data_IF_551365706177
#
_entry.id   IF_551365706177
#
_cell.length_a   1.000
_cell.length_b   1.000
_cell.length_c   1.000
_cell.angle_alpha   90.00
_cell.angle_beta   90.00
_cell.angle_gamma   90.00
#
_symmetry.space_group_name_H-M   'P 1'
#
loop_
_entity.id
_entity.type
_entity.pdbx_description
1 polymer ?
#
# COMPACT_ATOMS: atom_id res chain seq x y z
N UNK A 1 17.34 73.77 -33.35
CA UNK A 1 17.26 72.36 -32.86
C UNK A 1 16.15 71.15 -32.93
N UNK A 2 15.63 70.72 -33.57
CA UNK A 2 14.67 70.58 -34.69
C UNK A 2 14.06 69.39 -34.18
N UNK A 3 12.83 69.44 -34.07
CA UNK A 3 12.06 68.16 -33.66
C UNK A 3 11.26 67.90 -34.57
N UNK A 4 11.15 66.14 -34.76
CA UNK A 4 10.72 65.84 -36.23
C UNK A 4 9.65 64.75 -36.03
N UNK A 5 8.29 65.59 -36.25
CA UNK A 5 7.11 64.64 -35.93
C UNK A 5 6.82 63.78 -36.88
N UNK A 6 7.03 62.55 -36.83
CA UNK A 6 6.40 61.40 -37.76
C UNK A 6 4.95 60.96 -37.76
N UNK A 7 4.21 61.46 -38.52
CA UNK A 7 2.60 61.33 -38.72
C UNK A 7 2.46 59.81 -39.18
N UNK A 8 1.78 58.88 -38.33
CA UNK A 8 1.08 57.72 -38.75
C UNK A 8 -0.03 57.83 -39.26
N UNK A 9 -0.27 57.17 -40.30
CA UNK A 9 -1.31 56.85 -41.25
C UNK A 9 -2.06 55.93 -40.72
N UNK A 10 -3.07 56.08 -40.07
CA UNK A 10 -4.46 55.05 -39.97
C UNK A 10 -5.41 54.40 -41.18
N UNK A 11 -4.82 53.75 -41.97
CA UNK A 11 -5.59 52.83 -43.01
C UNK A 11 -6.78 52.38 -42.34
N UNK A 12 -8.29 52.50 -42.69
CA UNK A 12 -9.34 52.26 -42.28
C UNK A 12 -9.81 50.91 -43.59
N UNK A 13 -9.79 50.01 -42.57
CA UNK A 13 -10.45 48.56 -43.83
C UNK A 13 -11.83 48.34 -43.07
N UNK A 14 -12.83 48.72 -44.66
CA UNK A 14 -14.06 48.21 -44.13
C UNK A 14 -14.39 46.80 -44.44
N UNK A 15 -14.92 46.26 -43.59
CA UNK A 15 -15.02 44.49 -43.20
C UNK A 15 -16.84 44.28 -43.85
N UNK A 16 -17.06 43.65 -45.19
CA UNK A 16 -18.22 44.12 -45.67
C UNK A 16 -18.47 42.57 -44.70
N UNK A 17 -20.16 42.40 -43.94
CA UNK A 17 -21.00 41.69 -43.57
C UNK A 17 -21.48 40.72 -45.19
N UNK A 18 -21.10 39.19 -44.87
CA UNK A 18 -21.80 38.46 -45.25
C UNK A 18 -22.49 37.75 -44.29
N UNK A 19 -23.88 38.18 -44.48
CA UNK A 19 -24.90 36.87 -43.62
C UNK A 19 -25.22 35.82 -44.93
N UNK A 20 -24.26 34.67 -44.35
CA UNK A 20 -24.78 33.67 -44.64
C UNK A 20 -25.47 32.61 -43.72
N UNK A 21 -26.83 32.49 -44.31
CA UNK A 21 -27.36 31.47 -42.98
C UNK A 21 -26.95 30.44 -43.42
N UNK A 22 -26.16 29.73 -42.04
CA UNK A 22 -26.09 28.73 -41.86
C UNK A 22 -26.98 27.69 -41.15
N UNK A 23 -27.60 26.89 -42.00
CA UNK A 23 -28.23 25.84 -41.50
C UNK A 23 -28.00 25.12 -40.47
N UNK A 24 -28.19 25.24 -39.04
CA UNK A 24 -27.72 24.53 -37.64
C UNK A 24 -27.50 23.11 -38.16
N UNK A 25 -25.67 23.11 -38.12
CA UNK A 25 -25.15 22.16 -37.67
C UNK A 25 -25.39 21.63 -35.83
N UNK A 26 -25.88 20.86 -35.41
CA UNK A 26 -26.61 20.39 -34.13
C UNK A 26 -24.74 19.35 -34.15
N UNK A 27 -23.77 20.69 -34.03
CA UNK A 27 -22.33 20.00 -33.03
C UNK A 27 -22.55 19.23 -32.28
N UNK A 28 -22.50 17.99 -32.03
CA UNK A 28 -22.62 17.01 -31.59
C UNK A 28 -21.31 17.26 -30.65
N UNK A 29 -21.98 17.72 -29.23
CA UNK A 29 -20.75 17.72 -28.33
C UNK A 29 -20.17 17.11 -28.65
N UNK A 30 -19.01 17.08 -28.34
CA UNK A 30 -17.92 16.22 -28.13
C UNK A 30 -18.02 15.22 -26.84
N UNK A 31 -18.24 13.76 -26.98
CA UNK A 31 -18.43 13.23 -25.88
C UNK A 31 -17.54 13.51 -24.34
N UNK A 32 -18.01 13.91 -23.13
CA UNK A 32 -17.12 14.47 -22.26
C UNK A 32 -16.01 13.65 -21.99
N UNK A 33 -14.79 14.53 -21.72
CA UNK A 33 -12.94 13.47 -22.08
C UNK A 33 -13.12 12.51 -20.68
N UNK A 34 -13.10 11.70 -20.41
CA UNK A 34 -12.98 10.88 -19.45
C UNK A 34 -11.99 11.13 -18.79
N UNK A 35 -12.22 10.99 -17.26
CA UNK A 35 -10.67 11.49 -16.45
C UNK A 35 -9.91 10.97 -16.49
N UNK A 36 -8.30 11.65 -16.79
CA UNK A 36 -6.90 10.97 -17.25
C UNK A 36 -6.46 12.18 -16.62
N UNK A 37 -4.92 11.70 -16.66
CA UNK A 37 -3.94 12.42 -16.46
C UNK A 37 -2.68 11.84 -15.80
N UNK A 38 -1.56 12.78 -15.36
CA UNK A 38 -0.66 12.20 -15.00
C UNK A 38 -0.67 13.02 -13.18
N UNK A 39 -0.70 12.22 -12.48
CA UNK A 39 -0.42 12.97 -10.84
C UNK A 39 0.85 12.69 -9.78
N UNK A 40 0.90 13.85 -9.34
CA UNK A 40 2.64 13.09 -8.45
C UNK A 40 1.82 13.42 -7.19
N UNK A 41 2.18 12.52 -6.13
CA UNK A 41 1.59 12.66 -4.71
C UNK A 41 2.89 12.80 -3.57
N UNK A 42 2.70 12.95 -2.40
CA UNK A 42 3.93 13.15 -1.44
C UNK A 42 3.76 11.90 -0.56
N UNK A 43 4.37 10.95 -0.81
CA UNK A 43 3.77 9.89 0.47
C UNK A 43 5.11 9.62 1.19
N UNK A 44 5.56 10.72 1.51
CA UNK A 44 6.80 10.76 2.38
C UNK A 44 6.34 10.76 4.10
N UNK A 45 4.88 11.24 4.33
CA UNK A 45 4.79 11.87 5.65
C UNK A 45 3.23 11.11 5.86
N UNK A 46 2.62 9.61 5.65
CA UNK A 46 2.07 9.01 6.01
C UNK A 46 0.98 8.48 4.77
N UNK A 47 -0.17 8.59 4.50
CA UNK A 47 -0.90 7.85 2.97
C UNK A 47 -1.34 9.41 2.60
N UNK A 48 -1.04 9.01 1.25
CA UNK A 48 -1.29 10.24 0.71
C UNK A 48 -2.54 9.49 -0.33
N UNK A 49 -3.77 9.94 -0.26
CA UNK A 49 -5.38 9.31 -0.91
C UNK A 49 -5.42 10.07 -2.22
N UNK A 50 -6.18 9.40 -3.04
CA UNK A 50 -6.13 10.02 -4.63
C UNK A 50 -7.65 9.43 -4.89
N UNK A 51 -8.62 10.65 -5.43
CA UNK A 51 -9.56 10.60 -5.95
C UNK A 51 -9.35 10.03 -7.72
N UNK A 52 -9.42 8.59 -8.29
CA UNK A 52 -9.35 8.77 -9.86
C UNK A 52 -10.41 9.57 -10.38
N UNK A 53 -11.48 9.54 -9.84
CA UNK A 53 -12.83 10.34 -10.54
C UNK A 53 -12.28 11.73 -10.58
N UNK A 54 -12.17 12.06 -10.05
CA UNK A 54 -11.88 13.63 -10.02
C UNK A 54 -10.20 14.24 -10.58
N UNK A 55 -9.20 13.36 -10.60
CA UNK A 55 -8.16 13.37 -10.58
C UNK A 55 -7.22 14.23 -9.73
N UNK A 56 -7.39 14.31 -8.62
CA UNK A 56 -6.90 14.59 -7.05
C UNK A 56 -6.45 14.07 -6.18
N UNK A 57 -5.68 14.92 -5.30
CA UNK A 57 -5.26 14.22 -4.03
C UNK A 57 -6.87 14.76 -2.80
N UNK A 58 -6.85 13.62 -2.08
CA UNK A 58 -7.89 14.13 -1.67
C UNK A 58 -7.59 14.23 0.11
N UNK A 59 -8.11 14.38 0.95
CA UNK A 59 -7.86 14.34 2.53
C UNK A 59 -9.24 13.75 3.47
N UNK A 60 -9.46 12.81 3.72
CA UNK A 60 -10.82 12.05 3.80
C UNK A 60 -10.59 12.19 5.32
N UNK A 61 -11.33 12.54 6.42
CA UNK A 61 -11.53 12.23 7.73
C UNK A 61 -11.35 11.28 8.46
N UNK A 62 -11.99 10.11 7.70
CA UNK A 62 -11.91 8.59 8.38
C UNK A 62 -11.72 8.16 6.74
N UNK A 63 -10.36 7.50 6.40
CA UNK A 63 -10.45 6.88 5.39
C UNK A 63 -10.61 5.63 4.92
N UNK A 64 -11.25 4.99 6.40
CA UNK A 64 -11.43 3.37 6.27
C UNK A 64 -13.01 3.33 6.01
N UNK A 65 -14.02 4.64 6.17
CA UNK A 65 -15.16 4.69 5.73
C UNK A 65 -15.69 5.91 4.78
N UNK A 66 -14.92 6.31 4.36
CA UNK A 66 -14.52 7.73 3.12
C UNK A 66 -14.86 6.95 1.36
N UNK A 67 -15.60 6.97 1.17
CA UNK A 67 -15.71 7.02 -0.57
C UNK A 67 -14.74 7.71 -1.58
N UNK A 68 -14.35 9.00 -0.75
CA UNK A 68 -13.71 10.25 -1.57
C UNK A 68 -12.26 9.48 -2.34
N UNK A 69 -11.74 8.45 -2.13
CA UNK A 69 -10.42 8.07 -3.23
C UNK A 69 -10.59 6.41 -3.31
N UNK A 70 -9.64 5.89 -4.16
CA UNK A 70 -10.23 4.93 -4.81
C UNK A 70 -7.82 4.16 -4.60
N UNK A 71 -7.13 4.97 -4.58
CA UNK A 71 -5.68 4.69 -4.34
C UNK A 71 -5.54 4.87 -3.55
N UNK A 72 -4.59 5.11 -2.63
CA UNK A 72 -3.36 5.73 -1.53
C UNK A 72 -2.54 5.43 -2.10
N UNK A 73 -1.37 5.80 -1.19
CA UNK A 73 0.44 5.73 -1.08
C UNK A 73 0.76 6.23 0.13
N UNK A 74 2.44 5.13 0.71
CA UNK A 74 2.62 5.68 1.80
C UNK A 74 4.42 4.70 1.32
N UNK A 75 5.52 5.64 1.08
CA UNK A 75 6.34 4.74 0.18
C UNK A 75 6.23 4.18 -1.10
N UNK A 76 6.68 2.94 -0.54
CA UNK A 76 6.41 2.16 -1.80
C UNK A 76 5.43 1.38 -1.98
N UNK A 77 4.51 1.56 -0.52
CA UNK A 77 2.99 0.56 -0.31
C UNK A 77 2.01 1.39 -1.15
N UNK A 78 1.37 0.45 -2.00
CA UNK A 78 -0.20 1.00 -2.38
C UNK A 78 -1.46 0.52 -1.70
N UNK A 79 -2.34 1.24 -1.45
CA UNK A 79 -3.75 0.66 -1.10
C UNK A 79 -4.83 0.97 -2.27
N UNK A 80 -5.63 0.06 -1.87
CA UNK A 80 -6.70 0.12 -2.59
C UNK A 80 -8.08 0.91 -1.27
N UNK A 81 -9.25 1.60 -1.81
CA UNK A 81 -9.83 1.51 -0.98
C UNK A 81 -11.25 0.42 -1.17
N UNK A 82 -10.65 -0.68 -0.42
CA UNK A 82 -11.38 -1.82 -0.60
C UNK A 82 -11.06 -3.34 0.02
N UNK A 83 -12.07 -3.88 0.58
CA UNK A 83 -11.49 -5.41 1.33
C UNK A 83 -11.67 -4.70 2.62
N UNK A 84 -10.34 -5.21 3.12
CA UNK A 84 -9.41 -4.55 4.40
C UNK A 84 -9.51 -2.98 4.54
N UNK A 85 -9.26 -3.13 3.62
CA UNK A 85 -8.18 -1.71 3.35
C UNK A 85 -9.37 -0.20 3.27
N UNK A 86 -10.58 -0.39 3.10
CA UNK A 86 -11.58 0.51 3.39
C UNK A 86 -13.32 0.15 2.53
N UNK A 87 -13.95 0.56 2.92
CA UNK A 87 -15.13 0.48 2.19
C UNK A 87 -15.90 1.27 1.18
N UNK A 88 -14.87 1.56 -0.32
CA UNK A 88 -15.48 1.89 -1.43
C UNK A 88 -15.74 0.79 -2.29
N UNK A 89 -14.86 -0.63 -1.94
CA UNK A 89 -15.43 -1.66 -2.93
C UNK A 89 -14.54 -1.55 -4.00
N UNK A 90 -13.36 -1.22 -3.77
CA UNK A 90 -12.36 -0.86 -5.34
C UNK A 90 -11.85 -2.28 -5.17
N UNK A 91 -11.60 -2.34 -5.90
CA UNK A 91 -10.40 -3.81 -6.31
C UNK A 91 -8.99 -3.45 -7.64
N UNK A 92 -8.36 -4.19 -7.55
CA UNK A 92 -7.33 -4.27 -9.06
C UNK A 92 -7.05 -5.12 -9.53
N UNK A 93 -7.10 -5.03 -10.74
CA UNK A 93 -6.07 -6.42 -11.75
C UNK A 93 -4.53 -5.92 -11.96
N UNK A 94 -3.50 -6.71 -12.34
CA UNK A 94 -2.28 -6.15 -13.13
C UNK A 94 -2.65 -7.36 -14.36
N UNK A 95 -2.56 -6.05 -15.54
CA UNK A 95 -1.85 -6.48 -16.83
C UNK A 95 -0.91 -7.41 -16.96
N UNK A 96 0.23 -6.33 -15.95
CA UNK A 96 1.76 -7.49 -15.82
C UNK A 96 2.07 -7.81 -16.65
N UNK A 97 2.39 -6.89 -17.99
CA UNK A 97 2.71 -6.89 -19.43
C UNK A 97 4.43 -7.15 -19.38
N UNK A 98 5.07 -6.72 -18.13
CA UNK A 98 6.09 -6.35 -17.85
C UNK A 98 6.83 -7.46 -16.75
N UNK A 99 6.09 -8.38 -16.38
CA UNK A 99 6.29 -9.51 -15.38
C UNK A 99 7.70 -10.09 -15.53
N UNK A 100 7.75 -10.55 -16.59
CA UNK A 100 8.89 -11.18 -17.41
C UNK A 100 10.48 -10.56 -17.64
N UNK A 101 10.07 -9.07 -17.29
CA UNK A 101 11.04 -8.21 -18.21
C UNK A 101 12.39 -8.71 -16.85
N UNK A 102 13.64 -8.84 -17.68
CA UNK A 102 14.65 -8.83 -16.70
C UNK A 102 15.20 -7.52 -16.04
N UNK A 103 16.02 -7.54 -15.21
CA UNK A 103 16.66 -6.78 -14.50
C UNK A 103 16.95 -5.17 -15.31
N UNK A 104 17.81 -5.89 -16.16
CA UNK A 104 18.67 -5.14 -17.20
C UNK A 104 17.63 -3.96 -18.11
N UNK A 105 16.31 -4.81 -17.84
CA UNK A 105 15.14 -4.33 -19.38
C UNK A 105 14.44 -3.10 -18.46
N UNK A 106 13.87 -3.71 -17.47
CA UNK A 106 13.33 -2.51 -16.23
C UNK A 106 14.20 -1.31 -15.81
N UNK A 107 15.50 -1.29 -15.36
CA UNK A 107 16.70 -0.42 -15.84
C UNK A 107 16.28 0.50 -16.65
N UNK A 108 15.91 -0.09 -17.89
CA UNK A 108 16.11 0.76 -19.44
C UNK A 108 14.58 1.11 -19.38
N UNK A 109 13.75 1.00 -18.78
CA UNK A 109 12.39 1.23 -18.85
C UNK A 109 12.15 3.24 -18.48
N UNK A 110 11.87 3.72 -19.11
CA UNK A 110 11.47 5.15 -18.99
C UNK A 110 9.07 5.02 -19.24
N UNK A 111 8.85 5.79 -18.71
CA UNK A 111 7.85 6.83 -18.88
C UNK A 111 6.92 6.69 -20.43
N UNK A 112 8.15 7.15 -21.36
CA UNK A 112 8.00 7.48 -22.45
C UNK A 112 8.00 6.48 -23.39
N UNK A 113 9.08 5.22 -23.17
CA UNK A 113 9.05 4.09 -24.06
C UNK A 113 8.41 3.17 -23.21
N UNK A 114 7.46 3.14 -22.12
CA UNK A 114 6.23 2.58 -21.67
C UNK A 114 4.86 3.12 -21.99
N UNK A 115 5.07 4.54 -22.84
CA UNK A 115 3.41 4.92 -23.06
C UNK A 115 2.49 4.09 -23.81
N UNK A 116 3.44 3.49 -24.96
CA UNK A 116 2.49 2.31 -25.72
C UNK A 116 1.71 1.60 -25.33
N UNK A 117 2.20 0.99 -24.50
CA UNK A 117 2.24 0.14 -23.16
C UNK A 117 1.18 0.56 -22.83
N UNK A 118 1.04 1.52 -22.01
CA UNK A 118 -0.07 2.24 -21.18
C UNK A 118 -1.45 2.37 -22.12
N UNK A 119 -1.25 3.03 -23.43
CA UNK A 119 -2.28 3.00 -24.08
C UNK A 119 -2.83 2.27 -24.73
N UNK A 120 -2.19 0.73 -25.41
CA UNK A 120 -2.60 -0.41 -25.32
C UNK A 120 -3.47 -1.16 -24.96
N UNK A 121 -3.34 -0.79 -23.28
CA UNK A 121 -4.44 -0.68 -22.78
C UNK A 121 -6.20 -0.47 -22.28
N UNK A 122 -6.55 -0.98 -23.85
CA UNK A 122 -8.43 -0.05 -23.62
C UNK A 122 -9.48 -0.88 -22.57
N UNK A 123 -10.31 -0.91 -22.90
CA UNK A 123 -11.69 -1.81 -22.47
C UNK A 123 -11.67 -3.12 -22.45
N UNK A 124 -11.11 -3.61 -23.97
CA UNK A 124 -11.23 -5.15 -23.75
C UNK A 124 -10.28 -5.90 -23.36
N UNK A 125 -9.14 -5.46 -22.60
CA UNK A 125 -8.08 -5.94 -21.44
C UNK A 125 -9.10 -6.06 -20.27
N UNK A 126 -10.04 -5.52 -19.96
CA UNK A 126 -11.02 -5.97 -18.40
C UNK A 126 -11.20 -7.11 -18.43
N UNK A 127 -10.93 -7.66 -17.38
CA UNK A 127 -10.80 -9.30 -17.23
C UNK A 127 -12.38 -9.10 -16.63
N UNK A 128 -12.90 -10.77 -16.34
CA UNK A 128 -14.29 -10.94 -15.67
C UNK A 128 -14.19 -10.27 -14.45
N UNK A 129 -15.35 -10.06 -13.19
CA UNK A 129 -15.24 -9.29 -11.99
C UNK A 129 -14.56 -10.24 -11.09
N UNK A 130 -14.37 -11.23 -11.08
CA UNK A 130 -13.64 -12.25 -9.87
C UNK A 130 -12.38 -12.59 -10.35
N UNK A 131 -11.84 -11.93 -11.20
CA UNK A 131 -10.20 -11.87 -11.49
C UNK A 131 -9.50 -10.35 -10.64
N UNK A 132 -10.64 -9.74 -10.59
CA UNK A 132 -10.09 -8.47 -9.43
C UNK A 132 -9.71 -9.01 -7.91
N UNK A 133 -9.46 -8.21 -7.35
CA UNK A 133 -8.75 -8.65 -6.28
C UNK A 133 -8.46 -7.40 -5.53
N UNK A 134 -9.32 -7.11 -3.91
CA UNK A 134 -9.15 -6.41 -3.30
C UNK A 134 -8.17 -6.59 -2.10
N UNK A 135 -8.02 -5.34 -1.14
CA UNK A 135 -6.94 -5.61 -0.53
C UNK A 135 -7.69 -6.25 1.15
N UNK A 136 -6.63 -7.27 1.45
CA UNK A 136 -6.60 -8.18 2.61
C UNK A 136 -5.30 -7.71 3.53
N UNK A 137 -5.81 -8.09 4.85
CA UNK A 137 -4.93 -8.00 5.73
C UNK A 137 -3.72 -9.16 6.03
N UNK A 138 -2.51 -8.26 5.72
CA UNK A 138 -1.50 -9.32 6.04
C UNK A 138 -0.51 -9.00 7.00
N UNK A 139 -1.04 -9.78 8.05
CA UNK A 139 -0.75 -9.67 9.73
C UNK A 139 1.51 -9.62 9.40
N UNK A 140 2.04 -9.12 10.24
CA UNK A 140 3.26 -8.88 10.06
C UNK A 140 3.55 -10.70 10.66
N UNK A 141 3.26 -10.95 11.39
CA UNK A 141 3.39 -11.99 12.44
C UNK A 141 2.79 -13.65 11.23
N UNK A 142 3.24 -13.04 10.24
CA UNK A 142 2.62 -14.06 9.51
C UNK A 142 3.69 -15.74 9.63
N UNK A 143 2.78 -16.90 9.44
CA UNK A 143 3.44 -18.02 9.30
C UNK A 143 3.87 -18.57 10.86
N UNK A 144 3.08 -18.42 11.50
CA UNK A 144 3.52 -18.91 13.37
C UNK A 144 2.68 -19.85 13.12
N UNK A 145 1.56 -20.24 12.35
CA UNK A 145 1.07 -21.91 12.67
C UNK A 145 1.32 -22.21 10.88
N UNK A 146 0.99 -23.95 10.91
CA UNK A 146 0.50 -24.67 9.51
C UNK A 146 -0.85 -25.02 9.66
N UNK A 147 -1.40 -25.48 8.76
CA UNK A 147 -2.50 -26.23 8.67
C UNK A 147 -3.55 -24.92 8.13
N UNK A 148 -4.84 -25.92 7.41
CA UNK A 148 -5.62 -25.36 7.14
C UNK A 148 -7.49 -25.40 8.11
N UNK A 149 -8.03 -24.93 8.53
CA UNK A 149 -9.24 -25.56 9.16
C UNK A 149 -9.18 -25.99 10.26
N UNK A 150 -10.52 -25.97 11.11
CA UNK A 150 -10.31 -26.71 12.58
C UNK A 150 -9.94 -27.80 12.78
N UNK A 151 -9.09 -27.97 13.74
CA UNK A 151 -8.03 -29.06 14.34
C UNK A 151 -6.93 -29.54 13.54
N UNK A 152 -6.64 -28.61 12.37
CA UNK A 152 -5.16 -28.86 11.66
C UNK A 152 -4.55 -27.95 11.23
N UNK A 153 -4.37 -26.75 12.94
CA UNK A 153 -4.09 -25.72 12.63
C UNK A 153 -3.02 -26.05 13.99
N UNK A 154 -1.49 -25.74 13.76
CA UNK A 154 -0.35 -26.08 14.89
C UNK A 154 0.64 -25.30 14.66
N UNK A 155 1.36 -24.42 15.41
CA UNK A 155 2.06 -23.71 15.95
C UNK A 155 3.28 -24.39 15.13
N UNK A 156 4.21 -23.78 14.65
CA UNK A 156 5.60 -23.74 13.95
C UNK A 156 6.26 -23.59 15.02
N UNK A 157 6.62 -23.13 15.73
CA UNK A 157 7.95 -22.83 16.99
C UNK A 157 8.67 -22.15 16.38
N UNK A 158 8.46 -21.19 15.28
CA UNK A 158 9.22 -20.29 14.41
C UNK A 158 9.71 -18.68 15.61
N UNK A 159 10.90 -18.67 15.51
CA UNK A 159 10.99 -17.59 16.96
C UNK A 159 10.62 -16.13 15.77
N UNK A 160 10.25 -15.36 16.66
CA UNK A 160 10.10 -13.82 16.25
C UNK A 160 10.66 -12.18 17.19
N UNK A 161 11.70 -11.62 16.58
CA UNK A 161 12.19 -10.66 17.54
C UNK A 161 10.80 -9.30 16.93
N UNK A 162 10.91 -8.90 18.09
CA UNK A 162 9.90 -7.51 18.57
C UNK A 162 10.79 -6.63 18.60
N UNK A 163 10.06 -5.34 18.19
CA UNK A 163 10.55 -4.10 18.85
C UNK A 163 9.15 -3.52 19.13
N UNK A 164 8.86 -3.65 20.88
CA UNK A 164 7.40 -3.10 21.43
C UNK A 164 7.38 -1.57 21.68
N UNK A 165 5.79 -1.37 21.63
CA UNK A 165 5.51 -0.26 21.44
C UNK A 165 6.21 0.99 22.37
N UNK A 166 6.97 0.63 23.10
CA UNK A 166 7.66 2.16 23.77
C UNK A 166 9.18 2.12 22.97
N UNK A 167 9.00 1.68 21.73
CA UNK A 167 10.53 1.84 21.12
C UNK A 167 11.42 1.80 21.71
N UNK A 168 12.18 1.16 23.06
CA UNK A 168 12.99 0.74 23.32
C UNK A 168 13.32 -0.32 24.00
N UNK A 169 12.45 -1.03 24.13
CA UNK A 169 12.34 -2.48 24.80
C UNK A 169 12.10 -3.22 23.69
N UNK A 170 12.38 -4.73 23.64
CA UNK A 170 12.47 -5.78 22.32
C UNK A 170 11.86 -6.71 23.34
N UNK A 171 11.44 -7.85 22.48
CA UNK A 171 11.29 -9.05 22.78
C UNK A 171 11.85 -9.82 21.53
N UNK A 172 11.94 -11.70 22.46
CA UNK A 172 11.92 -12.39 21.75
C UNK A 172 10.61 -13.51 21.61
N UNK A 173 9.89 -13.56 20.74
CA UNK A 173 8.65 -14.51 20.97
C UNK A 173 7.86 -15.88 20.13
N UNK A 174 7.92 -17.01 20.40
CA UNK A 174 6.97 -17.86 19.80
C UNK A 174 5.95 -18.39 20.02
N UNK A 175 4.81 -19.01 19.46
CA UNK A 175 4.12 -19.40 19.34
C UNK A 175 3.83 -20.90 19.92
N UNK A 176 4.30 -21.13 20.95
CA UNK A 176 4.06 -23.28 21.41
C UNK A 176 2.54 -23.77 21.57
N UNK A 177 1.77 -23.20 21.51
CA UNK A 177 0.71 -24.50 21.50
C UNK A 177 -0.39 -23.76 21.34
N UNK A 178 -1.61 -24.14 20.26
CA UNK A 178 -3.06 -24.09 20.51
C UNK A 178 -3.79 -24.85 21.08
N UNK A 179 -4.64 -24.44 22.05
CA UNK A 179 -5.28 -25.32 22.61
C UNK A 179 -7.24 -25.19 22.27
N UNK A 180 -7.70 -25.84 22.25
CA UNK A 180 -9.55 -25.71 22.37
C UNK A 180 -9.90 -25.41 20.85
N UNK A 181 -9.68 -25.36 19.78
CA UNK A 181 -10.14 -24.66 18.65
C UNK A 181 -11.06 -25.88 18.18
N UNK A 182 -12.07 -25.65 18.37
CA UNK A 182 -13.32 -26.43 17.82
C UNK A 182 -14.73 -25.50 17.20
N UNK A 183 -15.74 -25.75 16.56
CA UNK A 183 -16.25 -25.00 15.67
C UNK A 183 -17.16 -24.20 16.63
N UNK A 184 -16.91 -23.03 16.77
CA UNK A 184 -17.63 -21.74 17.56
C UNK A 184 -16.80 -21.36 18.58
N UNK A 185 -15.51 -21.79 19.35
CA UNK A 185 -14.70 -22.04 19.91
C UNK A 185 -13.13 -21.91 19.07
N UNK A 186 -12.50 -20.22 19.16
CA UNK A 186 -11.45 -20.40 18.25
C UNK A 186 -10.13 -20.62 19.27
N UNK A 187 -10.22 -21.02 20.54
CA UNK A 187 -9.16 -21.77 21.37
C UNK A 187 -8.48 -20.64 22.17
N UNK A 188 -7.35 -20.96 22.68
CA UNK A 188 -6.09 -19.96 23.46
C UNK A 188 -4.91 -20.73 22.41
N UNK A 189 -4.08 -19.17 22.01
CA UNK A 189 -3.18 -19.20 21.79
C UNK A 189 -1.96 -18.95 22.93
N UNK A 190 -0.76 -19.98 23.34
CA UNK A 190 -0.42 -19.47 24.36
C UNK A 190 1.02 -19.01 23.76
N UNK A 191 1.86 -18.11 24.07
CA UNK A 191 2.74 -17.46 23.86
C UNK A 191 3.79 -17.65 24.67
N UNK A 192 5.19 -18.11 23.97
CA UNK A 192 6.78 -17.87 24.99
C UNK A 192 7.33 -16.63 24.90
N UNK A 193 7.75 -16.50 25.80
CA UNK A 193 8.77 -14.83 25.49
C UNK A 193 9.87 -14.84 26.33
N UNK A 194 10.90 -13.43 25.96
CA UNK A 194 11.64 -12.94 26.84
C UNK A 194 11.54 -11.59 26.75
N UNK A 195 11.67 -11.12 27.64
CA UNK A 195 12.28 -9.52 27.28
C UNK A 195 13.20 -8.86 27.33
N UNK A 196 14.06 -8.04 26.22
CA UNK A 196 15.37 -7.40 26.51
C UNK A 196 14.64 -5.72 26.93
N UNK A 197 14.92 -5.68 27.86
CA UNK A 197 14.45 -4.25 28.15
C UNK A 197 14.86 -2.83 27.96
N UNK A 198 16.19 -3.14 27.31
CA UNK A 198 16.95 -2.08 26.18
C UNK A 198 17.92 -2.93 25.20
N UNK A 199 18.54 -1.89 23.83
CA UNK A 199 19.26 -3.13 23.28
C UNK A 199 20.20 -3.09 23.77
N UNK A 200 21.10 -2.97 24.86
CA UNK A 200 22.23 -3.09 25.55
C UNK A 200 22.15 -4.66 26.23
N UNK A 201 21.06 -4.63 26.65
CA UNK A 201 20.46 -5.23 28.37
C UNK A 201 20.75 -6.85 27.40
N UNK A 202 20.65 -7.78 28.24
CA UNK A 202 20.39 -9.49 27.87
C UNK A 202 19.10 -9.14 27.97
N UNK A 203 18.61 -10.53 28.10
CA UNK A 203 17.43 -11.01 27.82
C UNK A 203 16.68 -11.42 29.15
N UNK A 204 15.79 -11.02 29.88
CA UNK A 204 15.29 -11.70 31.26
C UNK A 204 15.03 -13.16 31.21
N UNK A 205 14.24 -13.59 31.72
CA UNK A 205 13.87 -14.89 32.36
C UNK A 205 12.72 -15.01 30.75
N UNK A 206 12.51 -16.36 31.00
CA UNK A 206 11.19 -16.64 30.09
C UNK A 206 10.07 -16.83 30.76
N UNK A 207 9.35 -16.28 30.14
CA UNK A 207 7.31 -16.24 30.46
C UNK A 207 6.87 -17.07 29.64
N UNK A 208 5.75 -17.22 29.99
CA UNK A 208 4.66 -17.80 29.09
C UNK A 208 3.02 -16.49 29.27
N UNK A 209 2.54 -17.03 28.26
CA UNK A 209 0.90 -16.11 28.32
C UNK A 209 -0.19 -17.13 27.28
N UNK A 210 -1.12 -16.66 27.94
CA UNK A 210 -2.53 -17.71 27.53
C UNK A 210 -3.31 -16.49 26.52
N UNK A 211 -3.10 -16.49 25.67
CA UNK A 211 -4.40 -15.87 24.97
C UNK A 211 -5.55 -16.10 24.41
N UNK A 212 -6.56 -16.12 24.98
CA UNK A 212 -7.88 -16.09 24.53
C UNK A 212 -8.04 -16.02 23.54
N UNK A 213 -8.40 -16.75 22.25
CA UNK A 213 -8.91 -16.57 20.49
C UNK A 213 -9.94 -15.93 20.43
N UNK A 214 -10.97 -16.00 21.05
CA UNK A 214 -12.72 -16.18 20.66
C UNK A 214 -13.11 -14.67 20.35
N UNK A 215 -12.03 -13.62 20.85
CA UNK A 215 -11.87 -12.26 20.34
C UNK A 215 -10.79 -11.85 20.50
N UNK A 216 -10.61 -10.45 19.67
CA UNK A 216 -9.78 -9.56 20.22
C UNK A 216 -9.00 -9.39 21.63
N UNK A 217 -8.13 -10.43 22.13
CA UNK A 217 -7.39 -10.51 23.05
C UNK A 217 -5.86 -9.53 22.81
N UNK A 218 -6.16 -8.40 23.60
CA UNK A 218 -4.57 -7.50 23.56
C UNK A 218 -3.33 -7.89 25.12
N UNK A 219 -2.43 -8.38 24.66
CA UNK A 219 -1.27 -8.21 25.36
C UNK A 219 -0.01 -7.04 25.55
N UNK A 220 0.00 -6.35 26.54
CA UNK A 220 1.32 -5.58 26.66
C UNK A 220 2.53 -6.54 27.24
N UNK A 221 3.33 -7.03 26.63
CA UNK A 221 4.60 -8.13 26.71
C UNK A 221 5.60 -7.33 27.92
N UNK A 222 5.83 -6.26 27.77
CA UNK A 222 6.31 -5.27 29.15
C UNK A 222 6.17 -5.67 30.28
N UNK A 223 4.20 -5.65 30.60
CA UNK A 223 3.71 -5.68 31.46
C UNK A 223 3.63 -7.63 32.09
N UNK A 224 3.61 -8.34 30.83
CA UNK A 224 2.73 -9.42 30.68
C UNK A 224 1.40 -9.44 30.92
N UNK A 225 0.72 -8.65 30.56
CA UNK A 225 -0.81 -8.66 31.28
C UNK A 225 -1.45 -8.49 29.70
N UNK A 226 -2.59 -8.97 29.99
CA UNK A 226 -3.92 -8.87 28.87
C UNK A 226 -4.49 -7.67 29.62
N UNK A 227 -4.50 -6.56 28.12
CA UNK A 227 -5.18 -5.00 28.20
C UNK A 227 -6.43 -5.04 27.19
N UNK A 228 -7.47 -4.32 28.61
CA UNK A 228 -8.83 -4.61 27.70
C UNK A 228 -8.89 -3.51 26.94
N UNK A 229 -7.72 -1.82 27.46
CA UNK A 229 -8.54 -0.79 26.54
C UNK A 229 -7.02 -0.15 26.49
N UNK A 230 -7.02 1.10 25.53
CA UNK A 230 -5.84 1.43 25.34
C UNK A 230 -4.65 1.22 24.43
N UNK A 231 -3.97 2.25 24.10
CA UNK A 231 -2.78 1.97 23.01
C UNK A 231 -1.29 1.45 23.55
N UNK A 232 -1.00 0.65 24.72
CA UNK A 232 -0.31 0.46 25.58
C UNK A 232 -0.27 -1.22 25.04
N UNK A 233 -1.16 -1.69 23.76
CA UNK A 233 -0.51 -3.14 24.11
C UNK A 233 0.61 -3.29 23.20
N UNK A 234 0.91 -4.47 22.79
CA UNK A 234 1.83 -4.95 21.77
C UNK A 234 1.44 -5.90 20.77
N UNK A 235 0.90 -6.76 21.06
CA UNK A 235 0.46 -7.94 20.54
C UNK A 235 -1.09 -8.09 20.68
N UNK A 236 -1.74 -8.86 19.37
CA UNK A 236 -3.29 -8.54 19.44
C UNK A 236 -3.73 -10.33 18.77
N UNK A 237 -4.87 -10.98 19.17
CA UNK A 237 -5.00 -12.37 19.01
C UNK A 237 -6.23 -12.31 18.58
N UNK A 238 -6.67 -12.20 17.70
CA UNK A 238 -8.12 -12.65 17.00
C UNK A 238 -8.66 -13.60 16.32
N UNK A 239 -8.90 -14.72 16.57
CA UNK A 239 -8.82 -15.90 16.04
C UNK A 239 -7.69 -16.75 15.69
N UNK A 240 -7.52 -16.69 14.21
CA UNK A 240 -5.98 -17.28 13.56
C UNK A 240 -5.09 -16.26 13.38
N UNK A 241 -5.27 -14.89 13.77
CA UNK A 241 -4.38 -14.11 13.65
C UNK A 241 -3.72 -13.13 14.82
N UNK A 242 -2.62 -13.22 14.82
CA UNK A 242 -1.77 -12.60 15.18
C UNK A 242 -0.96 -11.00 14.92
N UNK A 243 -1.96 -10.18 15.79
CA UNK A 243 -1.27 -9.01 14.87
C UNK A 243 -0.41 -7.37 16.24
N UNK A 244 -0.20 -6.81 15.69
CA UNK A 244 1.08 -5.73 16.15
C UNK A 244 0.42 -4.41 15.78
N UNK A 245 0.59 -4.02 17.03
CA UNK A 245 0.23 -2.74 17.60
C UNK A 245 0.81 -1.65 16.78
N UNK A 246 0.99 -1.75 15.25
CA UNK A 246 1.74 -0.83 14.46
C UNK A 246 1.02 -1.17 12.79
N UNK A 247 1.78 -0.40 12.12
CA UNK A 247 0.93 -0.32 10.95
C UNK A 247 -0.13 -0.10 10.52
N UNK A 248 -1.32 -0.94 10.05
CA UNK A 248 -2.93 -0.85 10.03
C UNK A 248 -3.57 -1.61 10.79
N UNK A 249 -2.93 -2.49 11.69
CA UNK A 249 -3.64 -2.91 12.60
C UNK A 249 -3.46 -2.36 14.26
N UNK A 250 -2.55 -0.87 14.31
CA UNK A 250 -2.79 -0.16 15.63
C UNK A 250 -1.68 0.75 15.30
N UNK A 251 -2.01 2.36 16.13
CA UNK A 251 -1.64 3.20 16.23
C UNK A 251 0.13 3.40 16.39
N UNK A 252 0.33 2.10 17.49
CA UNK A 252 1.57 2.55 17.88
C UNK A 252 2.84 1.78 16.82
N UNK A 253 3.53 1.65 17.71
CA UNK A 253 5.34 1.52 16.49
C UNK A 253 5.70 0.32 16.59
N UNK A 254 5.10 -1.53 17.70
CA UNK A 254 5.55 -2.08 17.27
C UNK A 254 5.86 -2.86 15.73
N UNK A 255 7.11 -3.71 15.64
CA UNK A 255 7.66 -4.33 14.51
C UNK A 255 7.61 -5.62 14.73
N UNK A 256 7.78 -6.37 14.08
CA UNK A 256 8.47 -7.87 13.92
C UNK A 256 8.71 -8.19 13.11
N UNK A 257 10.33 -9.21 13.53
CA UNK A 257 11.16 -9.74 12.52
C UNK A 257 11.15 -11.52 12.85
N UNK A 258 10.76 -11.92 11.18
CA UNK A 258 11.16 -13.29 11.70
C UNK A 258 12.55 -13.65 11.86
N UNK A 259 13.04 -14.70 12.83
CA UNK A 259 13.98 -15.22 12.83
C UNK A 259 13.87 -16.74 12.49
N UNK A 260 15.24 -17.04 11.81
CA UNK A 260 15.14 -18.61 11.71
C UNK A 260 16.47 -19.52 12.55
N UNK A 261 16.99 -18.38 13.70
CA UNK A 261 17.38 -18.60 15.13
C UNK A 261 16.29 -19.63 15.94
N UNK A 262 17.04 -20.57 16.23
CA UNK A 262 16.43 -21.65 17.16
C UNK A 262 15.92 -20.35 19.08
N UNK A 263 15.14 -20.57 19.48
CA UNK A 263 14.59 -19.10 20.14
C UNK A 263 15.67 -19.26 21.36
N UNK A 264 16.10 -20.40 22.10
CA UNK A 264 16.84 -21.03 22.85
C UNK A 264 18.16 -19.71 22.64
N UNK A 265 18.65 -19.88 20.81
CA UNK A 265 19.83 -19.14 21.07
C UNK A 265 19.88 -17.77 20.81
N UNK A 266 18.93 -17.24 20.26
CA UNK A 266 18.86 -15.67 20.41
C UNK A 266 19.51 -14.87 21.48
N UNK A 267 20.20 -13.88 21.02
CA UNK A 267 21.37 -13.49 21.93
C UNK A 267 20.82 -12.02 22.00
N UNK A 268 19.92 -10.98 21.07
CA UNK A 268 19.20 -10.06 20.59
C UNK A 268 18.19 -10.32 20.08
N UNK A 269 17.53 -9.01 20.28
CA UNK A 269 16.01 -8.35 19.51
C UNK A 269 16.31 -6.96 18.83
N UNK A 270 17.45 -6.27 19.46
CA UNK A 270 17.25 -5.58 18.90
C UNK A 270 18.14 -5.13 17.50
N UNK A 271 17.45 -5.09 16.62
CA UNK A 271 17.91 -4.80 15.13
C UNK A 271 17.69 -3.50 14.51
N UNK A 272 18.35 -3.48 13.59
CA UNK A 272 17.91 -1.46 12.57
C UNK A 272 16.74 -1.80 12.39
N UNK A 273 15.96 -0.66 12.39
CA UNK A 273 14.62 -0.24 12.45
C UNK A 273 14.11 -0.77 11.43
N UNK A 274 14.59 -0.39 9.78
CA UNK A 274 14.43 -0.79 9.16
C UNK A 274 14.21 -2.79 8.79
N UNK A 275 14.82 -3.61 9.99
CA UNK A 275 14.83 -4.87 9.80
C UNK A 275 13.03 -5.33 10.03
N UNK A 276 12.43 -4.34 10.95
CA UNK A 276 11.10 -4.99 11.34
C UNK A 276 9.95 -4.55 10.23
N UNK A 277 9.08 -5.59 10.56
CA UNK A 277 8.05 -5.48 9.43
C UNK A 277 6.76 -5.26 10.25
N UNK A 278 5.63 -4.34 9.64
CA UNK A 278 4.15 -3.99 10.51
C UNK A 278 3.31 -4.56 9.77
N UNK A 279 2.00 -4.62 10.25
CA UNK A 279 1.21 -5.31 9.87
C UNK A 279 0.63 -4.25 8.52
N UNK A 280 0.11 -4.70 7.66
CA UNK A 280 0.31 -4.01 6.17
C UNK A 280 -1.37 -4.61 5.66
N UNK A 281 -1.91 -3.92 4.68
CA UNK A 281 -2.39 -4.20 3.67
C UNK A 281 -2.49 -4.73 2.48
N UNK A 282 -2.80 -5.86 1.57
CA UNK A 282 -1.91 -6.77 0.85
C UNK A 282 -3.34 -7.14 -0.37
N UNK A 283 -3.15 -6.73 -1.79
CA UNK A 283 -4.05 -6.96 -3.01
C UNK A 283 -3.41 -7.27 -4.14
N UNK A 284 -3.34 -6.94 -5.16
CA UNK A 284 -2.77 -6.93 -6.45
C UNK A 284 -0.71 -6.31 -6.26
N UNK A 285 -1.02 -5.34 -5.87
CA UNK A 285 0.30 -4.56 -5.51
C UNK A 285 1.41 -5.26 -4.56
N UNK A 286 0.82 -6.13 -3.85
CA UNK A 286 1.71 -7.20 -3.16
C UNK A 286 2.00 -8.33 -3.41
N UNK A 287 1.04 -8.71 -4.57
CA UNK A 287 1.30 -10.40 -5.49
C UNK A 287 2.28 -9.86 -6.72
N UNK A 288 2.23 -8.68 -7.45
CA UNK A 288 2.56 -7.98 -8.44
C UNK A 288 3.01 -6.75 -8.11
N UNK A 289 4.55 -6.32 -7.30
CA UNK A 289 4.97 -4.99 -7.08
C UNK A 289 5.07 -4.45 -8.79
N UNK A 290 4.45 -3.01 -8.74
CA UNK A 290 4.98 -1.87 -9.19
C UNK A 290 6.37 -1.62 -9.60
N UNK A 291 7.40 -2.11 -8.86
CA UNK A 291 9.14 -1.69 -8.64
C UNK A 291 9.94 -3.14 -8.32
N UNK A 292 10.89 -2.65 -8.46
CA UNK A 292 12.03 -3.91 -8.57
C UNK A 292 12.98 -2.41 -7.55
N UNK A 293 13.52 -3.31 -6.23
CA UNK A 293 14.53 -2.36 -5.30
C UNK A 293 16.27 -3.27 -5.92
N UNK A 294 17.03 -2.12 -5.89
CA UNK A 294 18.40 -2.41 -5.61
C UNK A 294 19.01 -3.43 -6.74
N UNK A 295 18.23 -3.49 -8.16
CA UNK A 295 18.61 -4.35 -9.35
C UNK A 295 19.82 -3.26 -9.98
N UNK A 296 20.21 -2.15 -9.82
CA UNK A 296 21.41 -1.30 -10.39
C UNK A 296 22.20 -1.27 -9.40
N UNK A 297 23.72 -1.89 -9.92
CA UNK A 297 24.86 -1.93 -9.55
C UNK A 297 25.43 -0.23 -9.23
N UNK A 298 25.23 0.31 -9.87
CA UNK A 298 25.78 1.53 -10.35
C UNK A 298 24.66 2.63 -9.59
N UNK A 299 23.31 2.29 -8.91
CA UNK A 299 22.79 2.98 -8.53
C UNK A 299 21.74 2.02 -7.06
N UNK A 300 22.71 1.76 -6.30
CA UNK A 300 22.22 1.03 -4.94
C UNK A 300 21.39 1.61 -4.15
N UNK A 301 20.66 0.28 -3.98
CA UNK A 301 19.35 1.22 -3.06
C UNK A 301 18.19 1.76 -3.72
N UNK A 302 18.22 1.56 -4.83
CA UNK A 302 17.10 2.92 -6.03
C UNK A 302 15.99 2.09 -6.41
N UNK A 303 15.02 2.46 -6.58
CA UNK A 303 14.07 2.12 -6.68
C UNK A 303 13.02 2.02 -8.12
N UNK A 304 13.18 0.67 -9.19
CA UNK A 304 13.25 1.31 -10.65
C UNK A 304 11.69 0.59 -10.81
N UNK A 305 10.67 1.50 -11.28
CA UNK A 305 9.60 0.96 -11.38
C UNK A 305 9.31 0.12 -12.75
N UNK A 306 8.44 -0.91 -12.62
CA UNK A 306 8.21 -1.92 -13.52
C UNK A 306 7.41 -1.83 -14.66
N UNK A 307 6.26 -0.71 -14.55
CA UNK A 307 6.01 0.28 -15.44
C UNK A 307 4.65 -0.82 -16.10
N UNK A 308 4.43 -1.97 -14.85
CA UNK A 308 3.44 -2.43 -15.33
C UNK A 308 1.88 -1.59 -15.36
N UNK A 309 0.96 -2.09 -16.15
CA UNK A 309 -0.58 -1.79 -15.98
C UNK A 309 -1.15 -2.32 -14.89
N UNK A 310 -2.08 -1.56 -14.07
CA UNK A 310 -3.06 -1.96 -13.67
C UNK A 310 -4.16 -1.63 -13.78
N UNK A 311 -5.63 -2.58 -13.61
CA UNK A 311 -7.18 -2.21 -13.52
C UNK A 311 -7.60 -1.75 -12.48
N UNK A 312 -7.46 -0.53 -11.56
CA UNK A 312 -8.49 -0.13 -10.77
C UNK A 312 -10.15 -0.09 -11.01
N UNK A 313 -10.64 -0.80 -10.20
CA UNK A 313 -12.08 -1.14 -10.42
C UNK A 313 -12.94 -0.78 -9.40
N UNK A 314 -13.82 0.36 -9.59
CA UNK A 314 -15.07 0.95 -8.46
C UNK A 314 -16.73 0.53 -9.28
N UNK A 315 -16.85 -0.38 -8.47
CA UNK A 315 -18.08 -0.83 -9.55
C UNK A 315 -18.35 -1.48 -10.64
N UNK A 316 -18.94 -0.93 -11.84
CA UNK A 316 -18.82 -0.85 -12.72
C UNK A 316 -17.47 0.31 -13.74
N UNK A 317 -17.00 1.45 -13.04
CA UNK A 317 -16.18 1.79 -13.66
C UNK A 317 -14.35 1.89 -13.18
N UNK A 318 -13.92 1.88 -14.32
CA UNK A 318 -12.43 0.86 -14.14
C UNK A 318 -11.38 1.96 -15.22
N UNK A 319 -10.45 2.31 -14.63
CA UNK A 319 -9.58 2.97 -14.87
C UNK A 319 -8.19 2.19 -15.06
N UNK A 320 -7.47 2.30 -15.65
CA UNK A 320 -5.83 2.17 -16.19
C UNK A 320 -5.17 2.86 -15.32
N UNK A 321 -4.26 2.09 -14.50
CA UNK A 321 -3.29 3.49 -13.81
C UNK A 321 -1.68 2.66 -14.00
N UNK A 322 -0.96 3.43 -14.14
CA UNK A 322 0.84 2.82 -14.25
C UNK A 322 1.86 3.84 -13.16
N UNK A 323 2.24 3.32 -12.59
CA UNK A 323 3.04 3.91 -11.67
C UNK A 323 4.59 4.46 -12.24
N UNK A 324 4.92 5.90 -12.02
CA UNK A 324 6.14 5.81 -13.41
C UNK A 324 7.17 6.29 -12.37
N UNK A 325 7.69 7.06 -11.42
CA UNK A 325 8.12 7.12 -10.42
C UNK A 325 8.43 7.35 -9.14
N UNK A 326 9.17 6.42 -8.38
CA UNK A 326 9.43 7.15 -6.84
C UNK A 326 9.67 8.07 -6.09
N UNK A 327 10.55 8.99 -7.31
CA UNK A 327 11.76 10.24 -7.25
C UNK A 327 10.63 11.35 -7.48
N UNK A 328 11.30 12.60 -6.44
CA UNK A 328 10.58 13.92 -6.85
C UNK A 328 11.93 14.81 -8.21
N UNK A 329 11.58 16.11 -9.04
CA UNK A 329 12.52 16.32 -9.98
C UNK A 329 13.70 16.85 -9.26
N UNK A 330 13.85 16.80 -7.90
CA UNK A 330 15.14 17.04 -7.36
C UNK A 330 15.95 15.88 -6.24
N UNK A 331 15.64 14.53 -6.86
CA UNK A 331 15.34 13.39 -6.32
C UNK A 331 14.87 12.78 -5.17
N UNK A 332 14.06 13.97 -4.46
CA UNK A 332 13.44 13.37 -3.20
C UNK A 332 12.80 11.70 -3.44
N UNK A 333 12.82 11.21 -2.45
CA UNK A 333 12.01 9.93 -2.48
C UNK A 333 10.75 9.96 -2.06
N UNK A 334 10.11 8.85 -2.13
CA UNK A 334 8.21 8.88 -2.13
C UNK A 334 7.92 10.49 -2.40
N UNK A 335 7.75 10.90 -3.96
CA UNK A 335 7.49 11.32 -4.36
C UNK A 335 6.38 10.44 -5.75
N UNK A 336 5.74 9.96 -5.72
CA UNK A 336 4.76 8.61 -6.50
C UNK A 336 4.15 9.36 -7.36
N UNK A 337 4.88 9.45 -8.63
CA UNK A 337 4.36 9.79 -10.06
C UNK A 337 3.37 8.74 -10.34
N UNK A 338 1.96 8.84 -10.82
CA UNK A 338 1.64 7.90 -11.87
C UNK A 338 0.25 8.17 -12.96
N UNK A 339 0.32 7.67 -13.81
CA UNK A 339 -0.56 8.13 -14.81
C UNK A 339 -1.98 7.14 -14.66
N UNK A 340 -2.86 7.64 -15.56
CA UNK A 340 -4.37 7.20 -15.23
C UNK A 340 -4.80 7.39 -16.75
N UNK A 341 -6.40 6.74 -16.70
CA UNK A 341 -7.19 7.34 -17.67
C UNK A 341 -8.74 6.12 -17.56
N UNK A 342 -9.52 6.70 -17.38
CA UNK A 342 -11.17 5.94 -17.30
C UNK A 342 -11.16 4.90 -18.45
N UNK A 343 -11.53 4.21 -18.53
CA UNK A 343 -11.81 2.95 -19.36
C UNK A 343 -13.06 2.76 -19.86
N UNK A 344 -13.84 3.05 -18.64
CA UNK A 344 -15.31 2.39 -18.50
C UNK A 344 -16.10 2.94 -17.62
N UNK A 345 -17.34 3.21 -17.83
CA UNK A 345 -18.31 3.48 -16.43
C UNK A 345 -18.93 2.44 -15.97
#
# INVERSE_FOLDING_TARGET
>A
MSFNVRTLSVAAATVALLATAACGNDELSAPPELPQGTITVNASTGWAYVSLADSSVVTPIDPATSSEWEIAFNATRVMLNGGAAGAAGVSAYCVCQNAAATDAQVIAMTPESELADFEGVDASAVPAAGAFVSDSLIPAFKGWSTGVGAGAIAATGKTWLLRLNDDTSFAKVRVISLTGPSAGNAGTVRIEYALQVNAAAPFGAVDTIDLPAAGPTKVDLNSGAVVVDGTTWDLKVSGWEILTNGGVSGSGTVGVYADTTAFANVTSAALPSQAYSVDGFGGVFAGSPWYRYNIDASAPNHIHPTFNVYLVRQGTTVYRVQLLNYYGPAGESRRITFRFAKLTD
#
